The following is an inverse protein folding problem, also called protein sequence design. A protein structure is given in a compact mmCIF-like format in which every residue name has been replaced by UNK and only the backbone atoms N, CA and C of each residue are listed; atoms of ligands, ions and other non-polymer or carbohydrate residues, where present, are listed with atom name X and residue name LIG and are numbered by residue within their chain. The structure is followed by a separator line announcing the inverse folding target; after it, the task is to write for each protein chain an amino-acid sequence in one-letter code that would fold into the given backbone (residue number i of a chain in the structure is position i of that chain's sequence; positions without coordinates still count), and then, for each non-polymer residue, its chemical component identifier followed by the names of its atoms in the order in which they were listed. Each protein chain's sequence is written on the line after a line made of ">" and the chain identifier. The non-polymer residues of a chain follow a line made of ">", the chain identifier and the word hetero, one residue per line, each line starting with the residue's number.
data_IF_041323514393
#
_entry.id   IF_041323514393
#
_cell.length_a   1.000
_cell.length_b   1.000
_cell.length_c   1.000
_cell.angle_alpha   90.00
_cell.angle_beta   90.00
_cell.angle_gamma   90.00
#
_symmetry.space_group_name_H-M   'P 1'
#
loop_
_entity.id
_entity.type
_entity.pdbx_description
1 polymer ?
#
# COMPACT_ATOMS: atom_id res chain seq x y z
N UNK A 1 -17.41 -6.71 34.03
CA UNK A 1 -17.95 -5.90 33.90
C UNK A 1 -16.65 -4.79 33.28
N UNK A 2 -15.50 -5.01 34.09
CA UNK A 2 -14.69 -3.80 33.83
C UNK A 2 -14.26 -3.60 32.01
N UNK A 3 -14.33 -4.51 31.45
CA UNK A 3 -14.03 -4.82 29.82
C UNK A 3 -15.01 -4.11 28.81
N UNK A 4 -16.49 -3.80 29.96
CA UNK A 4 -17.58 -3.15 28.91
C UNK A 4 -18.10 -1.78 29.48
N UNK A 5 -16.98 -1.39 30.27
CA UNK A 5 -16.54 0.13 30.83
C UNK A 5 -15.67 1.29 29.71
N UNK A 6 -16.44 1.59 29.38
CA UNK A 6 -15.47 3.24 28.26
C UNK A 6 -14.82 3.49 28.92
N UNK A 7 -13.25 3.45 28.50
CA UNK A 7 -12.24 4.37 28.67
C UNK A 7 -11.13 3.61 29.83
N UNK A 8 -12.00 2.66 30.64
CA UNK A 8 -11.41 1.31 31.49
C UNK A 8 -10.08 0.74 30.68
N UNK A 9 -9.12 0.70 31.50
CA UNK A 9 -8.25 -0.27 31.34
C UNK A 9 -7.08 -0.16 32.29
N UNK A 10 -6.36 -1.74 32.50
CA UNK A 10 -5.42 -2.33 33.31
C UNK A 10 -4.26 -1.19 32.89
N UNK A 11 -4.34 -1.07 31.85
CA UNK A 11 -2.78 -0.83 31.11
C UNK A 11 -2.69 0.97 30.34
N UNK A 12 -3.66 1.57 31.13
CA UNK A 12 -4.00 3.10 30.98
C UNK A 12 -2.31 3.66 31.25
N UNK A 13 -1.51 2.87 32.21
CA UNK A 13 -0.24 3.80 32.36
C UNK A 13 0.57 3.19 31.68
N UNK A 14 0.70 1.37 31.10
CA UNK A 14 1.58 0.61 30.23
C UNK A 14 1.57 1.27 28.73
N UNK A 15 2.59 1.78 28.66
CA UNK A 15 2.28 2.22 26.82
C UNK A 15 3.01 0.69 26.27
N UNK A 16 4.15 -0.10 26.69
CA UNK A 16 4.12 -1.09 25.75
C UNK A 16 3.40 -2.04 25.28
N UNK A 17 1.96 -1.76 25.26
CA UNK A 17 1.36 -2.94 24.59
C UNK A 17 0.58 -2.51 23.12
N UNK A 18 -0.12 -2.92 22.75
CA UNK A 18 -1.06 -2.18 21.66
C UNK A 18 -2.11 -2.40 22.38
N UNK A 19 -3.25 -2.17 23.65
CA UNK A 19 -4.19 -2.13 23.88
C UNK A 19 -4.41 -0.92 25.04
N UNK A 20 -4.32 0.47 24.97
CA UNK A 20 -4.00 1.02 26.25
C UNK A 20 -5.20 2.14 26.76
N UNK A 21 -5.93 2.24 26.00
CA UNK A 21 -7.35 3.43 26.39
C UNK A 21 -8.62 2.76 26.58
N UNK A 22 -8.69 1.68 26.57
CA UNK A 22 -9.86 0.70 26.87
C UNK A 22 -11.04 1.17 26.35
N UNK A 23 -10.84 1.69 24.57
CA UNK A 23 -11.79 2.29 24.22
C UNK A 23 -12.51 1.10 23.09
N UNK A 24 -11.51 0.70 22.17
CA UNK A 24 -11.17 -0.17 21.31
C UNK A 24 -12.41 -1.06 20.91
N UNK A 25 -12.55 -1.84 21.90
CA UNK A 25 -13.91 -2.79 22.06
C UNK A 25 -15.16 -2.31 21.64
N UNK A 26 -15.32 -1.49 22.70
CA UNK A 26 -16.76 -0.86 23.12
C UNK A 26 -17.34 0.04 21.73
N UNK A 27 -16.51 0.92 21.55
CA UNK A 27 -16.85 1.49 20.30
C UNK A 27 -16.71 0.98 18.95
N UNK A 28 -16.17 -0.40 18.86
CA UNK A 28 -15.82 -0.71 17.50
C UNK A 28 -17.56 -1.73 17.65
N UNK A 29 -18.02 -2.11 18.74
CA UNK A 29 -18.93 -2.97 18.67
C UNK A 29 -19.94 -2.13 18.44
N UNK A 30 -20.67 -1.16 19.34
CA UNK A 30 -21.40 -0.01 19.55
C UNK A 30 -21.94 0.73 17.95
N UNK A 31 -20.62 0.71 17.58
CA UNK A 31 -20.25 1.19 15.48
C UNK A 31 -21.57 0.26 14.35
N UNK A 32 -21.08 -0.71 14.89
CA UNK A 32 -21.76 -2.21 14.19
C UNK A 32 -22.77 -2.97 14.88
N UNK A 33 -23.35 -2.90 15.59
CA UNK A 33 -24.41 -3.99 16.71
C UNK A 33 -24.85 -3.53 17.58
N UNK A 34 -26.03 -3.80 18.11
CA UNK A 34 -26.72 -3.14 19.57
C UNK A 34 -26.17 -3.86 20.78
N UNK A 35 -25.87 -4.99 20.41
CA UNK A 35 -25.57 -5.67 21.61
C UNK A 35 -24.26 -6.96 22.05
N UNK A 36 -23.61 -6.22 22.75
CA UNK A 36 -22.43 -6.95 23.19
C UNK A 36 -22.74 -7.44 24.67
N UNK A 37 -22.16 -9.36 24.68
CA UNK A 37 -22.11 -9.96 25.32
C UNK A 37 -20.39 -10.37 25.40
N UNK A 38 -19.81 -10.84 27.03
CA UNK A 38 -18.71 -10.79 27.32
C UNK A 38 -19.29 -12.30 27.92
N UNK A 39 -18.25 -13.52 27.88
CA UNK A 39 -18.30 -14.70 28.86
C UNK A 39 -17.02 -14.60 29.04
N UNK A 40 -16.62 -15.26 30.73
CA UNK A 40 -15.00 -15.08 30.79
C UNK A 40 -14.63 -16.11 31.78
N UNK A 41 -14.10 -16.66 31.41
CA UNK A 41 -13.46 -18.03 32.80
C UNK A 41 -11.88 -17.85 32.75
N UNK A 42 -11.55 -17.90 33.66
CA UNK A 42 -9.95 -17.87 34.20
C UNK A 42 -9.31 -19.52 34.65
N UNK A 43 -8.36 -19.50 34.14
CA UNK A 43 -7.62 -20.79 34.55
C UNK A 43 -7.95 -21.53 35.52
N UNK A 44 -7.93 -21.11 36.57
CA UNK A 44 -7.79 -21.36 38.14
C UNK A 44 -9.68 -21.53 38.28
N UNK A 45 -10.54 -21.28 37.46
CA UNK A 45 -12.13 -20.83 37.62
C UNK A 45 -13.02 -22.31 37.29
N UNK A 46 -13.64 -23.05 37.95
CA UNK A 46 -14.90 -23.41 37.48
C UNK A 46 -16.01 -23.17 36.74
N UNK A 47 -16.24 -21.79 36.71
CA UNK A 47 -17.24 -21.03 35.89
C UNK A 47 -16.86 -20.08 34.76
N UNK A 48 -17.90 -20.05 34.46
CA UNK A 48 -18.39 -19.22 32.78
C UNK A 48 -18.43 -17.60 34.15
N UNK A 49 -18.08 -16.20 33.36
CA UNK A 49 -19.01 -15.36 34.40
C UNK A 49 -19.59 -14.49 33.32
N UNK A 50 -20.76 -14.44 33.28
CA UNK A 50 -21.33 -13.48 32.34
C UNK A 50 -21.64 -11.86 32.60
N UNK A 51 -21.73 -11.04 31.49
CA UNK A 51 -22.33 -9.66 31.57
C UNK A 51 -22.26 -8.82 30.20
N UNK A 52 -23.05 -8.46 29.98
CA UNK A 52 -23.65 -7.41 28.59
C UNK A 52 -23.71 -5.82 28.54
N UNK A 53 -24.17 -5.00 27.15
CA UNK A 53 -24.20 -4.14 27.12
C UNK A 53 -25.58 -4.34 26.17
N UNK A 54 -26.69 -3.65 26.48
CA UNK A 54 -27.61 -4.00 25.26
C UNK A 54 -28.05 -2.33 24.66
N UNK A 55 -27.79 -1.65 23.68
CA UNK A 55 -28.22 -0.64 23.59
C UNK A 55 -30.04 0.06 23.69
N UNK A 56 -30.29 -1.13 22.71
CA UNK A 56 -32.39 -0.79 23.01
C UNK A 56 -32.67 -0.95 24.58
N UNK A 57 -31.91 -1.67 25.17
CA UNK A 57 -32.11 -1.90 27.01
C UNK A 57 -31.75 -0.19 27.58
N UNK A 58 -30.32 0.49 26.76
CA UNK A 58 -30.44 1.28 27.20
C UNK A 58 -31.30 2.63 27.09
N UNK A 59 -31.91 3.02 25.96
CA UNK A 59 -31.96 3.72 25.14
C UNK A 59 -33.96 3.42 26.13
N UNK A 60 -34.50 2.18 26.44
CA UNK A 60 -36.16 2.07 26.73
C UNK A 60 -35.63 2.67 28.40
N UNK A 61 -34.62 2.79 29.35
CA UNK A 61 -34.07 3.32 30.19
C UNK A 61 -34.10 1.86 31.48
N UNK A 62 -34.34 0.34 30.60
CA UNK A 62 -34.19 -0.62 31.47
C UNK A 62 -32.75 -1.09 32.16
N UNK A 63 -31.78 -0.69 31.10
CA UNK A 63 -30.50 -0.78 31.86
C UNK A 63 -30.06 0.58 32.26
N UNK A 64 -29.70 0.93 33.35
CA UNK A 64 -28.73 2.02 33.59
C UNK A 64 -27.46 2.13 34.10
N UNK A 65 -27.57 0.74 34.29
CA UNK A 65 -25.43 0.31 34.58
C UNK A 65 -25.48 -1.11 33.97
N UNK A 66 -23.71 -1.34 34.09
CA UNK A 66 -23.52 -2.53 33.31
C UNK A 66 -23.75 -3.63 34.28
N UNK A 67 -24.70 -4.84 34.00
CA UNK A 67 -24.95 -5.91 34.90
C UNK A 67 -23.77 -6.27 35.63
N UNK A 68 -23.80 -6.75 37.12
CA UNK A 68 -22.47 -7.07 37.80
C UNK A 68 -22.48 -8.91 37.39
N UNK A 69 -21.01 -9.31 36.92
CA UNK A 69 -21.01 -10.48 35.93
C UNK A 69 -21.89 -11.73 36.80
N UNK A 70 -22.84 -12.40 36.09
CA UNK A 70 -23.21 -13.62 36.48
C UNK A 70 -22.78 -14.59 36.04
N UNK A 71 -23.22 -15.95 36.97
CA UNK A 71 -22.51 -17.57 36.59
C UNK A 71 -23.59 -17.65 35.15
N UNK A 72 -23.10 -18.09 34.33
CA UNK A 72 -23.62 -18.64 32.80
C UNK A 72 -22.67 -19.39 31.99
N UNK A 73 -23.27 -20.74 31.26
CA UNK A 73 -22.23 -21.18 30.42
C UNK A 73 -22.28 -20.12 29.05
N UNK A 74 -21.25 -20.24 28.13
CA UNK A 74 -21.40 -20.12 27.14
C UNK A 74 -22.14 -21.05 25.83
N UNK A 75 -22.64 -20.34 24.77
CA UNK A 75 -23.70 -21.21 24.36
C UNK A 75 -22.74 -22.22 23.70
N UNK A 76 -23.32 -23.84 23.39
CA UNK A 76 -22.51 -25.02 22.97
C UNK A 76 -22.03 -24.71 21.52
N UNK A 77 -22.64 -23.59 20.86
CA UNK A 77 -21.87 -23.57 19.63
C UNK A 77 -20.35 -22.75 19.69
N UNK A 78 -19.73 -22.43 20.10
CA UNK A 78 -18.78 -21.92 20.79
C UNK A 78 -18.21 -22.76 21.48
N UNK A 79 -18.36 -23.72 21.84
CA UNK A 79 -17.65 -24.74 22.99
C UNK A 79 -16.53 -25.04 22.55
N UNK A 80 -16.15 -25.38 21.09
CA UNK A 80 -15.21 -26.29 20.13
C UNK A 80 -14.37 -24.86 19.64
N UNK A 81 -14.65 -23.55 19.91
CA UNK A 81 -13.80 -22.51 19.24
C UNK A 81 -13.60 -21.94 20.68
N UNK A 82 -13.71 -21.60 21.72
CA UNK A 82 -12.89 -21.07 22.73
C UNK A 82 -12.51 -22.08 23.83
N UNK A 83 -13.26 -23.36 23.56
CA UNK A 83 -12.32 -24.32 24.56
C UNK A 83 -13.37 -24.41 25.96
N UNK A 84 -12.93 -25.43 26.63
CA UNK A 84 -13.83 -25.58 27.67
C UNK A 84 -13.39 -25.23 29.25
N UNK A 85 -11.84 -25.00 29.25
CA UNK A 85 -11.09 -25.02 30.22
C UNK A 85 -11.05 -23.61 31.03
N UNK A 86 -10.26 -22.57 29.99
CA UNK A 86 -10.18 -21.12 29.98
C UNK A 86 -10.66 -20.26 28.85
N UNK A 87 -10.87 -19.06 28.80
CA UNK A 87 -10.67 -17.94 27.80
C UNK A 87 -11.70 -17.08 27.93
N UNK A 88 -12.44 -16.10 26.57
CA UNK A 88 -13.17 -14.86 27.01
C UNK A 88 -13.79 -15.17 25.32
N UNK A 89 -14.50 -15.36 25.61
CA UNK A 89 -15.78 -15.26 23.91
C UNK A 89 -16.78 -13.63 24.11
N UNK A 90 -17.00 -13.17 23.36
CA UNK A 90 -17.11 -11.83 22.88
C UNK A 90 -17.98 -12.02 21.69
N UNK A 91 -19.19 -11.98 22.60
CA UNK A 91 -20.75 -11.97 21.11
C UNK A 91 -21.12 -10.50 20.70
N UNK A 92 -21.01 -10.33 19.54
CA UNK A 92 -21.68 -9.07 18.66
C UNK A 92 -23.34 -9.71 18.32
N UNK A 93 -24.58 -8.94 18.45
CA UNK A 93 -25.36 -9.75 18.23
C UNK A 93 -26.44 -7.75 17.31
N UNK A 94 -27.43 -8.69 17.11
CA UNK A 94 -27.95 -7.25 16.74
C UNK A 94 -27.84 -6.44 16.31
N UNK A 95 -27.01 -6.72 14.58
CA UNK A 95 -26.05 -5.65 13.83
C UNK A 95 -26.87 -5.01 12.77
N UNK A 96 -26.76 -3.70 13.29
CA UNK A 96 -27.85 -2.43 12.41
C UNK A 96 -26.87 -1.84 11.18
N UNK A 97 -25.70 -1.99 11.31
CA UNK A 97 -24.97 -1.32 10.05
C UNK A 97 -23.95 -1.82 9.35
N UNK A 98 -23.97 -3.24 9.60
CA UNK A 98 -22.77 -4.02 8.94
C UNK A 98 -23.68 -3.80 7.37
N UNK A 99 -22.81 -3.62 6.18
CA UNK A 99 -22.50 -3.42 4.80
C UNK A 99 -21.96 -4.35 4.15
N UNK A 100 -22.42 -5.71 3.25
CA UNK A 100 -21.56 -6.80 2.46
C UNK A 100 -22.38 -7.85 3.06
N UNK A 101 -21.67 -9.10 2.26
CA UNK A 101 -21.90 -10.40 2.42
C UNK A 101 -20.35 -10.68 3.05
N UNK A 102 -21.14 -11.86 4.10
CA UNK A 102 -20.20 -12.19 4.92
C UNK A 102 -18.86 -12.12 4.28
N UNK A 103 -18.81 -13.45 3.26
CA UNK A 103 -17.32 -13.89 2.67
C UNK A 103 -16.59 -12.60 2.69
N UNK A 104 -17.15 -11.31 1.93
CA UNK A 104 -16.47 -10.11 1.73
C UNK A 104 -15.91 -9.95 2.73
N UNK A 105 -16.81 -9.33 3.96
CA UNK A 105 -15.80 -9.06 5.14
C UNK A 105 -14.89 -10.43 5.63
N UNK A 106 -14.99 -11.59 5.59
CA UNK A 106 -14.03 -12.58 5.84
C UNK A 106 -12.85 -12.46 5.08
N UNK A 107 -12.90 -12.45 3.35
CA UNK A 107 -11.58 -12.51 3.00
C UNK A 107 -10.97 -10.72 3.02
N UNK A 108 -11.07 -9.78 3.39
CA UNK A 108 -10.44 -8.61 3.83
C UNK A 108 -10.13 -8.71 5.06
N UNK A 109 -10.79 -9.51 6.16
CA UNK A 109 -10.35 -9.36 7.74
C UNK A 109 -9.13 -10.20 7.35
N UNK A 110 -9.13 -11.70 6.38
CA UNK A 110 -7.69 -12.35 6.40
C UNK A 110 -6.53 -11.46 5.99
N UNK A 111 -6.65 -10.84 4.71
CA UNK A 111 -6.01 -9.55 4.44
C UNK A 111 -5.31 -8.78 5.52
N UNK A 112 -6.12 -7.86 6.04
CA UNK A 112 -6.11 -6.62 6.67
C UNK A 112 -5.34 -7.49 8.38
N UNK A 113 -5.85 -8.49 9.19
CA UNK A 113 -5.02 -8.96 10.33
C UNK A 113 -3.97 -9.85 9.60
N UNK A 114 -3.46 -10.06 8.49
CA UNK A 114 -2.53 -11.15 8.27
C UNK A 114 -1.02 -9.48 8.03
N UNK A 115 -1.69 -8.81 7.90
CA UNK A 115 -1.11 -7.55 7.76
C UNK A 115 -0.70 -7.17 8.91
N UNK A 116 -1.54 -6.30 9.50
CA UNK A 116 -1.84 -5.57 10.71
C UNK A 116 -0.77 -6.43 11.58
N UNK A 117 -1.05 -7.57 11.85
CA UNK A 117 -0.18 -8.44 13.07
C UNK A 117 0.24 -9.69 12.62
N UNK A 118 1.13 -9.34 11.18
CA UNK A 118 2.49 -10.22 10.61
C UNK A 118 2.94 -10.16 12.16
N UNK A 119 4.25 -9.53 12.22
CA UNK A 119 4.95 -9.45 14.06
C UNK A 119 4.28 -10.53 14.80
N UNK A 120 2.85 -10.64 15.17
CA UNK A 120 2.56 -11.39 16.30
C UNK A 120 2.60 -12.89 15.21
N UNK A 121 2.04 -12.73 14.77
CA UNK A 121 1.87 -14.53 13.94
C UNK A 121 3.24 -14.70 13.87
N UNK A 122 4.40 -14.24 13.49
CA UNK A 122 5.54 -14.67 13.25
C UNK A 122 5.73 -15.13 14.63
N UNK A 123 5.84 -14.38 16.02
CA UNK A 123 5.89 -14.28 17.27
C UNK A 123 5.15 -15.47 17.44
N UNK A 124 4.57 -16.43 16.82
CA UNK A 124 3.94 -17.65 17.23
C UNK A 124 2.40 -17.56 17.60
N UNK A 125 1.83 -16.18 17.87
CA UNK A 125 0.86 -15.93 17.70
C UNK A 125 -0.41 -16.48 16.66
N UNK A 126 -1.62 -17.10 17.19
CA UNK A 126 -2.14 -18.03 16.27
C UNK A 126 -3.41 -17.26 16.02
N UNK A 127 -3.70 -16.71 14.83
CA UNK A 127 -5.37 -15.52 14.52
C UNK A 127 -6.20 -16.85 13.26
N UNK A 128 -7.40 -17.02 13.86
CA UNK A 128 -8.11 -17.57 12.95
C UNK A 128 -9.32 -16.84 12.94
N UNK A 129 -9.90 -17.06 11.28
CA UNK A 129 -11.27 -16.64 11.02
C UNK A 129 -12.03 -17.44 10.39
N UNK A 130 -12.97 -17.86 10.87
CA UNK A 130 -13.95 -18.72 10.31
C UNK A 130 -13.14 -20.85 10.12
N UNK A 131 -12.08 -20.55 11.08
CA UNK A 131 -11.61 -21.73 11.46
C UNK A 131 -10.41 -22.02 10.66
N UNK A 132 -10.23 -20.75 9.89
CA UNK A 132 -9.02 -21.02 8.62
C UNK A 132 -7.76 -19.95 9.63
N UNK A 133 -6.77 -20.62 9.64
CA UNK A 133 -5.85 -19.55 9.86
C UNK A 133 -5.31 -18.73 8.77
N UNK A 134 -5.28 -17.56 9.98
CA UNK A 134 -4.72 -15.93 8.59
C UNK A 134 -3.38 -16.16 8.68
N UNK A 135 -2.86 -16.16 7.54
CA UNK A 135 -0.88 -16.33 7.07
C UNK A 135 -1.12 -14.70 7.19
N UNK A 136 0.53 -14.39 7.71
CA UNK A 136 0.48 -13.53 7.45
C UNK A 136 1.34 -12.47 6.20
N UNK A 137 1.58 -11.25 6.25
CA UNK A 137 1.28 -10.66 4.89
C UNK A 137 2.70 -9.38 5.20
N UNK A 138 3.71 -10.15 4.76
CA UNK A 138 4.67 -8.80 4.48
C UNK A 138 4.78 -7.90 3.29
N UNK A 139 4.37 -6.18 3.51
CA UNK A 139 4.74 -5.54 2.49
C UNK A 139 6.28 -5.77 1.93
N UNK A 140 7.01 -5.80 2.84
CA UNK A 140 8.67 -5.61 2.35
C UNK A 140 8.63 -7.03 1.56
N UNK A 141 8.03 -7.72 1.78
CA UNK A 141 8.30 -9.58 0.45
C UNK A 141 9.88 -10.06 1.48
N UNK A 142 10.19 -9.41 2.69
CA UNK A 142 11.89 -10.19 3.08
C UNK A 142 11.30 -11.18 3.83
N UNK A 143 10.28 -11.50 4.55
CA UNK A 143 10.22 -12.88 5.26
C UNK A 143 8.24 -13.67 4.53
N UNK A 144 9.09 -14.70 3.62
CA UNK A 144 7.98 -15.72 3.54
C UNK A 144 7.53 -16.43 3.94
N UNK A 145 8.20 -16.77 5.16
CA UNK A 145 7.79 -17.82 6.85
C UNK A 145 6.37 -17.47 6.85
N UNK A 146 5.35 -18.80 6.99
CA UNK A 146 3.94 -18.12 7.70
C UNK A 146 3.29 -17.92 6.91
N UNK A 147 3.68 -17.07 5.69
CA UNK A 147 3.17 -16.56 4.63
C UNK A 147 1.88 -17.13 3.60
N UNK A 148 1.06 -16.66 3.07
CA UNK A 148 -0.30 -17.54 1.89
C UNK A 148 0.98 -18.01 0.90
N UNK A 149 2.36 -17.69 0.66
CA UNK A 149 3.15 -18.11 -0.44
C UNK A 149 4.32 -17.75 0.36
N UNK A 150 4.80 -19.78 0.70
CA UNK A 150 6.05 -19.70 1.83
C UNK A 150 7.12 -20.31 0.66
N UNK A 151 7.09 -20.76 -0.25
CA UNK A 151 7.64 -20.91 -1.13
C UNK A 151 8.07 -19.98 -2.71
N UNK A 152 7.47 -18.18 -1.90
CA UNK A 152 8.11 -17.23 -2.66
C UNK A 152 9.09 -16.81 -2.74
N UNK A 153 10.32 -16.10 -3.69
CA UNK A 153 11.63 -15.72 -3.45
C UNK A 153 11.38 -14.63 -2.25
N UNK A 154 12.44 -14.43 -1.66
CA UNK A 154 12.49 -13.11 -1.07
C UNK A 154 12.81 -11.56 -1.67
N UNK A 155 12.43 -10.36 -1.25
CA UNK A 155 12.59 -9.24 -1.65
C UNK A 155 14.26 -9.22 -1.40
N UNK A 156 14.80 -8.44 -2.09
CA UNK A 156 16.05 -7.81 -1.36
C UNK A 156 15.96 -6.73 -0.94
N UNK A 157 16.76 -7.10 1.03
CA UNK A 157 16.63 -5.80 1.90
C UNK A 157 17.71 -4.70 1.76
N UNK A 158 17.58 -3.24 1.28
CA UNK A 158 18.38 -2.36 1.52
C UNK A 158 18.56 -2.50 3.26
N UNK A 159 19.92 -1.63 3.68
CA UNK A 159 20.27 -1.98 4.63
C UNK A 159 19.43 -0.58 5.40
N UNK A 160 18.49 -1.21 6.82
CA UNK A 160 18.14 -0.34 7.46
C UNK A 160 18.91 0.84 8.24
N UNK A 161 18.24 1.95 8.31
CA UNK A 161 17.92 2.78 8.91
C UNK A 161 17.50 3.51 9.94
N UNK A 162 18.02 3.47 10.95
CA UNK A 162 17.91 4.12 12.76
C UNK A 162 18.20 5.69 12.48
N UNK A 163 16.64 6.13 13.21
CA UNK A 163 17.44 7.75 13.42
C UNK A 163 16.02 7.70 14.75
N UNK A 164 16.94 8.81 15.44
CA UNK A 164 16.37 9.60 16.60
C UNK A 164 15.52 10.67 16.39
N UNK A 165 14.23 10.70 17.25
CA UNK A 165 13.03 11.77 16.85
C UNK A 165 12.85 12.13 18.77
N UNK A 166 12.67 13.28 18.54
CA UNK A 166 12.73 14.46 20.20
C UNK A 166 11.30 13.80 20.34
N UNK A 167 11.37 13.37 21.57
CA UNK A 167 10.11 13.12 22.41
C UNK A 167 8.88 14.13 22.94
N UNK A 168 7.71 14.44 22.22
CA UNK A 168 7.08 16.20 22.41
C UNK A 168 6.64 15.80 23.99
N UNK A 169 6.16 15.11 24.29
CA UNK A 169 5.54 15.02 25.93
C UNK A 169 6.17 14.55 27.29
N UNK A 170 6.83 16.09 27.78
CA UNK A 170 7.70 16.18 29.12
C UNK A 170 8.31 14.66 30.15
N UNK A 171 6.18 14.41 29.95
CA UNK A 171 6.10 13.03 30.82
C UNK A 171 6.65 12.07 30.60
N UNK A 172 6.50 11.74 29.29
CA UNK A 172 6.71 10.54 28.82
C UNK A 172 8.64 10.94 28.24
N UNK A 173 8.82 11.67 28.10
CA UNK A 173 10.02 11.88 27.79
C UNK A 173 10.98 11.99 29.58
N UNK A 174 10.38 12.04 30.24
CA UNK A 174 11.04 11.44 31.96
C UNK A 174 11.09 10.63 31.93
N UNK A 175 10.09 9.52 31.19
CA UNK A 175 10.12 8.10 31.12
C UNK A 175 11.00 7.04 30.33
N UNK A 176 11.23 7.86 28.97
CA UNK A 176 11.75 6.61 28.01
C UNK A 176 13.02 7.83 27.84
N UNK A 177 13.22 8.96 27.90
CA UNK A 177 14.67 10.15 27.91
C UNK A 177 13.80 10.87 26.79
N UNK A 178 15.22 11.52 26.48
CA UNK A 178 14.73 12.88 25.21
C UNK A 178 14.31 12.49 23.85
N UNK A 179 14.89 11.42 23.44
CA UNK A 179 14.31 10.90 21.91
C UNK A 179 14.30 9.63 22.06
N UNK A 180 12.72 9.80 21.08
CA UNK A 180 12.48 7.93 20.25
C UNK A 180 13.25 7.51 19.47
N UNK A 181 13.27 6.33 18.87
CA UNK A 181 13.96 5.84 18.02
C UNK A 181 13.28 5.59 16.87
N UNK A 182 13.40 5.92 15.45
CA UNK A 182 12.62 5.21 14.00
C UNK A 182 13.95 4.49 13.34
N UNK A 183 13.03 3.04 13.06
CA UNK A 183 13.78 2.32 12.13
C UNK A 183 12.77 2.31 10.76
N UNK A 184 13.78 2.68 9.89
CA UNK A 184 12.98 2.26 8.46
C UNK A 184 13.95 1.28 7.65
N UNK A 185 13.20 0.35 7.07
CA UNK A 185 13.25 -0.82 6.08
C UNK A 185 12.75 -0.72 4.92
N UNK A 186 13.52 -1.14 3.40
CA UNK A 186 12.65 -0.57 2.34
C UNK A 186 13.55 -1.98 1.78
N UNK A 187 12.88 -2.39 0.57
CA UNK A 187 13.06 -3.84 -0.02
C UNK A 187 12.97 -3.37 -1.14
N UNK A 188 13.51 -4.27 -2.13
CA UNK A 188 13.04 -4.40 -3.62
C UNK A 188 12.55 -5.31 -3.70
N UNK A 189 11.15 -5.65 -4.48
CA UNK A 189 10.29 -6.98 -5.01
C UNK A 189 10.92 -7.74 -5.46
N UNK A 190 10.94 -9.24 -5.57
CA UNK A 190 11.37 -9.95 -6.56
C UNK A 190 11.20 -9.78 -7.87
N UNK A 191 12.48 -10.37 -8.78
CA UNK A 191 11.98 -9.58 -10.13
C UNK A 191 10.66 -10.45 -10.67
N UNK A 192 10.81 -11.68 -10.25
CA UNK A 192 9.75 -12.21 -10.70
C UNK A 192 8.37 -12.05 -10.64
N UNK A 193 7.97 -11.08 -9.87
CA UNK A 193 6.76 -10.21 -9.73
C UNK A 193 6.71 -9.18 -10.18
N UNK A 194 7.86 -8.29 -10.72
CA UNK A 194 8.33 -7.18 -11.91
C UNK A 194 8.37 -7.55 -13.42
N UNK A 195 7.24 -8.16 -13.79
CA UNK A 195 7.52 -8.80 -15.54
C UNK A 195 7.39 -7.89 -16.33
N UNK A 196 6.78 -6.60 -16.43
CA UNK A 196 7.34 -5.27 -17.57
C UNK A 196 6.09 -4.07 -16.74
N UNK A 197 6.25 -2.88 -17.57
CA UNK A 197 5.86 -1.82 -17.26
C UNK A 197 4.17 -1.72 -17.66
N UNK A 198 3.72 -1.69 -17.02
CA UNK A 198 1.72 -1.58 -17.32
C UNK A 198 1.76 -3.03 -17.09
N UNK A 199 2.13 -3.90 -16.12
CA UNK A 199 2.12 -5.38 -15.56
C UNK A 199 1.13 -5.73 -14.81
N UNK A 200 1.66 -4.24 -13.31
CA UNK A 200 1.16 -4.40 -12.13
C UNK A 200 -0.63 -4.91 -11.63
N UNK A 201 -1.00 -5.37 -13.06
CA UNK A 201 -2.84 -6.19 -12.72
C UNK A 201 -2.70 -7.51 -13.36
N UNK A 202 -1.32 -8.51 -13.18
CA UNK A 202 -1.38 -10.13 -13.18
C UNK A 202 -2.20 -10.44 -12.29
N UNK A 203 -2.33 -11.45 -12.55
CA UNK A 203 -3.55 -12.67 -11.45
C UNK A 203 -2.22 -12.57 -10.43
N UNK A 204 -1.20 -13.13 -10.98
CA UNK A 204 -0.15 -13.65 -9.95
C UNK A 204 -0.07 -12.06 -8.51
N UNK A 205 0.52 -11.08 -9.19
CA UNK A 205 0.24 -10.12 -8.45
C UNK A 205 -0.49 -9.34 -7.34
N UNK A 206 -1.99 -10.02 -7.67
CA UNK A 206 -3.39 -9.75 -7.57
C UNK A 206 -3.39 -10.30 -6.08
N UNK A 207 -2.86 -11.59 -6.57
CA UNK A 207 -3.04 -12.52 -5.64
C UNK A 207 -1.89 -12.26 -4.51
N UNK A 208 -0.96 -11.94 -4.35
CA UNK A 208 0.08 -11.13 -3.78
C UNK A 208 -0.15 -10.05 -2.99
N UNK A 209 -1.59 -9.48 -3.48
CA UNK A 209 -1.17 -8.12 -3.12
C UNK A 209 -0.26 -6.66 -3.18
N UNK A 210 0.26 -6.85 -4.64
CA UNK A 210 1.06 -6.39 -6.25
C UNK A 210 0.27 -5.49 -6.87
N UNK A 211 -0.73 -4.43 -6.29
CA UNK A 211 -1.59 -3.79 -7.62
C UNK A 211 -1.56 -2.31 -6.74
N UNK A 212 -1.94 -1.54 -7.52
CA UNK A 212 -2.38 -0.23 -6.97
C UNK A 212 -3.27 -0.08 -5.75
N UNK A 213 -3.96 -0.62 -5.32
CA UNK A 213 -4.59 -0.60 -4.09
C UNK A 213 -3.93 -1.47 -2.94
N UNK A 214 -2.66 -1.84 -3.06
CA UNK A 214 -1.41 -2.41 -2.08
C UNK A 214 -0.24 -1.61 -2.24
N UNK A 215 -0.45 -0.12 -2.93
CA UNK A 215 0.59 0.58 -2.86
C UNK A 215 0.91 1.53 -1.38
N UNK A 216 2.31 1.56 -1.03
CA UNK A 216 1.88 2.76 -0.14
C UNK A 216 3.43 2.08 1.15
N UNK A 217 3.32 2.60 2.48
CA UNK A 217 4.32 2.60 3.46
C UNK A 217 3.12 2.03 4.36
N UNK A 218 4.24 0.77 5.01
CA UNK A 218 3.56 0.06 6.24
C UNK A 218 4.09 0.84 7.55
N UNK A 219 3.49 1.51 8.40
CA UNK A 219 3.90 1.74 9.90
C UNK A 219 3.58 1.21 11.31
N UNK A 220 4.53 1.29 11.94
CA UNK A 220 4.34 0.11 12.92
C UNK A 220 4.68 0.73 14.20
N UNK A 221 3.95 0.32 15.28
CA UNK A 221 3.66 1.06 16.23
C UNK A 221 3.50 0.13 17.21
N UNK A 222 4.99 -0.34 17.96
CA UNK A 222 5.14 -1.93 19.13
C UNK A 222 4.42 -2.88 18.02
N UNK A 223 5.43 -3.50 17.23
CA UNK A 223 5.11 -4.44 15.97
C UNK A 223 3.69 -4.50 15.44
N UNK A 224 2.49 -3.54 16.05
CA UNK A 224 1.42 -3.49 15.16
C UNK A 224 1.26 -2.09 14.20
N UNK A 225 1.09 -3.00 13.06
CA UNK A 225 0.58 -1.88 11.79
C UNK A 225 -0.65 -0.84 12.28
N UNK A 226 -0.15 0.08 12.32
CA UNK A 226 -1.12 1.71 12.60
C UNK A 226 -1.62 2.15 11.78
N UNK A 227 -0.54 2.00 10.28
CA UNK A 227 -1.30 2.52 8.98
C UNK A 227 -0.43 1.87 7.76
N UNK A 228 -1.26 1.92 6.85
CA UNK A 228 -0.84 1.39 5.53
C UNK A 228 -1.08 2.42 4.03
N UNK A 229 -0.49 2.79 3.46
CA UNK A 229 -0.69 2.95 1.89
C UNK A 229 0.14 4.33 1.88
N UNK A 230 -0.47 5.23 0.76
CA UNK A 230 0.36 6.24 0.37
C UNK A 230 0.34 7.03 1.60
N UNK A 231 1.51 7.92 1.96
CA UNK A 231 1.80 8.49 3.38
C UNK A 231 0.47 9.87 2.70
N UNK A 232 -0.15 10.03 3.35
CA UNK A 232 -1.28 11.28 3.28
C UNK A 232 -0.58 13.09 3.19
N UNK A 233 -0.07 13.67 2.31
CA UNK A 233 0.77 14.64 1.98
C UNK A 233 2.06 14.58 1.57
N UNK A 234 2.30 13.63 1.05
CA UNK A 234 3.09 13.85 0.51
C UNK A 234 3.26 13.94 -0.86
N UNK A 235 2.15 13.97 -0.93
CA UNK A 235 1.52 14.50 -2.84
C UNK A 235 0.97 15.82 -2.89
N UNK A 236 1.00 16.10 -1.66
CA UNK A 236 0.48 17.79 -1.04
C UNK A 236 1.09 18.55 -0.57
N UNK A 237 2.42 18.43 -0.17
CA UNK A 237 3.71 19.44 0.28
C UNK A 237 3.60 19.81 -0.82
N UNK A 238 2.89 21.22 -1.55
CA UNK A 238 3.72 21.90 -2.17
C UNK A 238 4.91 22.57 -1.59
N UNK A 239 6.20 22.09 -1.71
CA UNK A 239 7.18 22.93 -0.99
C UNK A 239 7.48 24.04 -2.03
N UNK A 240 6.48 25.07 -1.68
CA UNK A 240 7.04 26.59 -2.80
C UNK A 240 7.83 26.17 -3.89
N UNK A 241 7.06 26.28 -4.76
CA UNK A 241 7.24 26.96 -6.23
C UNK A 241 8.41 25.86 -7.03
N UNK A 242 8.83 25.01 -6.50
CA UNK A 242 9.82 23.59 -7.27
C UNK A 242 9.19 22.81 -7.57
N UNK A 243 8.44 22.54 -8.87
CA UNK A 243 8.20 21.53 -8.84
C UNK A 243 8.64 19.64 -9.54
N UNK A 244 10.17 20.09 -8.56
CA UNK A 244 10.86 19.03 -8.50
C UNK A 244 10.87 18.37 -7.13
N UNK A 245 10.24 18.84 -5.91
CA UNK A 245 9.77 18.00 -4.91
C UNK A 245 8.92 17.53 -4.58
N UNK A 246 7.90 17.76 -5.53
CA UNK A 246 6.28 16.66 -5.30
C UNK A 246 6.79 15.36 -5.94
N UNK A 247 6.42 14.31 -4.37
CA UNK A 247 6.67 12.64 -4.90
C UNK A 247 5.37 12.59 -4.68
N UNK A 248 4.33 12.24 -5.81
CA UNK A 248 3.42 11.21 -5.98
C UNK A 248 3.76 9.85 -6.19
N UNK A 249 3.22 8.88 -5.12
CA UNK A 249 3.28 7.60 -5.85
C UNK A 249 2.78 6.80 -7.37
N UNK A 250 3.78 6.40 -8.04
CA UNK A 250 3.82 6.34 -9.33
C UNK A 250 3.58 4.81 -9.77
N UNK A 251 3.43 4.06 -11.07
CA UNK A 251 3.25 2.76 -11.11
C UNK A 251 4.67 1.83 -10.72
N UNK A 252 5.51 2.63 -10.78
CA UNK A 252 6.84 1.71 -10.52
C UNK A 252 7.00 1.90 -8.64
N UNK A 253 6.54 2.68 -8.12
CA UNK A 253 6.04 2.44 -6.27
C UNK A 253 5.62 1.22 -5.94
N UNK A 254 4.95 0.36 -6.19
CA UNK A 254 4.45 -1.36 -6.49
C UNK A 254 5.71 -2.08 -6.09
N UNK A 255 7.01 -1.76 -7.15
CA UNK A 255 7.89 -2.70 -6.68
C UNK A 255 9.01 -2.62 -5.95
N UNK A 256 8.20 -1.89 -4.15
CA UNK A 256 9.19 -1.90 -3.68
C UNK A 256 8.53 -1.74 -2.38
N UNK A 257 8.59 -1.93 -1.10
CA UNK A 257 8.30 -1.89 0.11
C UNK A 257 8.75 -1.59 1.18
N UNK A 258 8.42 -0.37 1.97
CA UNK A 258 8.75 0.58 3.43
C UNK A 258 7.50 0.06 4.55
N UNK A 259 8.91 -0.30 5.63
CA UNK A 259 8.02 -0.62 7.03
C UNK A 259 8.99 0.89 7.86
N UNK A 260 8.22 1.66 8.77
CA UNK A 260 8.78 2.63 9.39
C UNK A 260 8.15 2.18 11.13
N UNK A 261 9.24 1.81 11.74
CA UNK A 261 8.97 1.49 13.14
C UNK A 261 9.08 2.07 14.54
N UNK A 262 8.44 2.37 15.60
CA UNK A 262 8.48 3.06 16.16
C UNK A 262 7.93 2.51 17.83
N UNK A 263 8.35 3.28 18.73
CA UNK A 263 7.67 2.86 19.85
C UNK A 263 6.63 3.95 20.26
N UNK A 264 5.90 3.06 21.37
CA UNK A 264 5.09 4.14 22.15
C UNK A 264 5.46 5.40 22.49
N UNK A 265 6.41 5.83 22.70
CA UNK A 265 6.87 7.58 23.23
C UNK A 265 6.92 7.80 22.07
N UNK A 266 6.98 7.78 21.18
CA UNK A 266 6.36 8.84 19.60
C UNK A 266 5.08 8.89 19.12
N UNK A 267 4.02 8.23 20.25
CA UNK A 267 2.48 8.43 20.06
C UNK A 267 2.38 9.66 19.05
N UNK A 268 2.85 10.53 19.89
CA UNK A 268 2.48 12.19 19.63
C UNK A 268 2.96 12.52 18.31
N UNK A 269 4.26 11.98 18.10
CA UNK A 269 4.46 12.09 16.62
C UNK A 269 4.09 12.47 15.43
N UNK A 270 3.58 10.89 15.94
CA UNK A 270 2.70 10.14 14.77
C UNK A 270 1.42 10.55 14.70
N UNK A 271 0.66 11.15 15.39
CA UNK A 271 -0.59 11.57 15.73
C UNK A 271 -1.10 9.90 15.94
N UNK A 272 -0.72 8.86 16.81
CA UNK A 272 -1.54 8.00 16.87
C UNK A 272 -3.03 7.96 17.20
N UNK A 273 -4.00 7.82 16.74
CA UNK A 273 -5.11 7.58 17.21
C UNK A 273 -5.60 6.78 18.32
N UNK A 274 -6.81 7.33 19.20
CA UNK A 274 -6.85 6.16 20.00
C UNK A 274 -7.40 5.07 19.31
N UNK A 275 -7.88 4.92 18.42
CA UNK A 275 -9.08 3.63 17.94
C UNK A 275 -7.53 3.06 17.08
N UNK A 276 -6.94 3.53 16.69
CA UNK A 276 -5.22 2.60 16.21
C UNK A 276 -5.43 2.99 14.93
N UNK A 277 -6.35 3.34 13.75
CA UNK A 277 -6.09 3.08 12.64
C UNK A 277 -6.08 4.81 11.60
N UNK A 278 -4.69 5.18 11.32
CA UNK A 278 -4.04 6.00 10.99
C UNK A 278 -3.30 6.84 11.58
N UNK A 279 -2.25 6.55 11.40
CA UNK A 279 -0.85 7.40 12.27
C UNK A 279 -0.81 8.59 10.91
N UNK A 280 -0.65 9.63 11.38
CA UNK A 280 -0.39 11.18 10.79
C UNK A 280 1.08 11.84 11.16
N UNK A 281 1.92 11.06 10.88
CA UNK A 281 3.21 12.03 11.31
C UNK A 281 3.09 13.51 11.19
N UNK A 282 3.63 14.31 12.30
CA UNK A 282 3.72 15.64 11.87
C UNK A 282 4.68 16.20 11.11
N UNK A 283 4.54 17.20 10.50
CA UNK A 283 4.62 17.78 9.18
C UNK A 283 6.89 17.61 9.21
N UNK A 284 7.39 18.10 10.48
CA UNK A 284 8.49 18.23 10.03
C UNK A 284 9.22 16.92 10.36
N UNK A 285 8.34 15.78 11.11
CA UNK A 285 9.08 14.26 11.09
C UNK A 285 8.72 13.62 9.74
N UNK A 286 7.64 14.15 8.94
CA UNK A 286 7.09 13.90 7.83
C UNK A 286 8.83 14.06 6.52
N UNK A 287 8.84 15.42 6.66
CA UNK A 287 10.08 15.77 6.00
C UNK A 287 11.29 14.97 6.15
N UNK A 288 11.79 14.84 7.60
CA UNK A 288 12.24 13.99 7.88
C UNK A 288 12.48 12.45 7.32
N UNK A 289 11.47 11.73 7.65
CA UNK A 289 10.93 10.50 6.39
C UNK A 289 11.20 10.41 5.27
N UNK A 290 10.74 11.53 4.47
CA UNK A 290 11.13 12.01 3.16
C UNK A 290 12.29 12.21 2.55
N UNK A 291 13.14 12.83 3.60
CA UNK A 291 14.40 12.88 3.18
C UNK A 291 15.32 11.78 3.29
N UNK A 292 14.99 11.10 4.62
CA UNK A 292 15.57 9.29 4.35
C UNK A 292 15.38 8.45 3.47
N UNK A 293 13.73 8.41 2.98
CA UNK A 293 13.46 7.79 1.98
C UNK A 293 13.86 7.86 0.90
N UNK A 294 13.69 9.03 0.46
CA UNK A 294 14.24 9.37 -1.04
C UNK A 294 15.16 8.79 -1.84
N UNK A 295 16.46 8.56 -1.05
CA UNK A 295 17.67 8.24 -1.80
C UNK A 295 17.77 6.81 -2.22
N UNK A 296 17.18 5.69 -1.48
CA UNK A 296 16.80 3.93 -1.33
C UNK A 296 15.52 4.18 -2.58
N UNK A 297 14.62 5.37 -2.33
CA UNK A 297 13.42 5.10 -3.85
C UNK A 297 13.98 5.38 -4.96
N UNK A 298 14.88 6.42 -4.83
CA UNK A 298 15.08 6.79 -5.93
C UNK A 298 15.98 5.65 -6.85
N UNK A 299 17.17 4.93 -6.02
CA UNK A 299 17.88 3.51 -6.42
C UNK A 299 16.87 2.62 -6.79
N UNK A 300 16.24 2.25 -5.86
CA UNK A 300 15.25 1.06 -6.60
C UNK A 300 14.36 1.27 -7.73
N UNK A 301 14.03 2.42 -8.11
CA UNK A 301 13.39 3.18 -9.62
C UNK A 301 14.42 3.04 -10.01
N UNK A 302 15.14 3.17 -10.38
CA UNK A 302 15.92 3.25 -11.61
C UNK A 302 16.65 1.72 -11.77
N UNK A 303 17.14 0.87 -10.82
CA UNK A 303 17.17 -0.81 -10.50
C UNK A 303 16.26 -1.49 -11.66
N UNK A 304 14.60 -0.99 -10.92
CA UNK A 304 13.34 -1.38 -12.05
C UNK A 304 13.29 -0.99 -13.12
N UNK A 305 14.15 0.21 -13.77
CA UNK A 305 13.71 0.96 -15.03
C UNK A 305 14.83 -0.06 -15.78
N UNK A 306 16.23 -0.22 -15.47
CA UNK A 306 16.85 -0.44 -16.05
C UNK A 306 16.49 -2.38 -16.18
N UNK A 307 15.85 -2.85 -15.72
CA UNK A 307 15.64 -4.63 -15.57
C UNK A 307 14.36 -4.42 -16.65
N UNK A 308 13.78 -3.27 -16.84
CA UNK A 308 12.87 -3.54 -17.97
C UNK A 308 13.27 -3.09 -19.35
N UNK A 309 14.43 -1.95 -19.08
CA UNK A 309 14.56 -1.89 -20.41
C UNK A 309 15.58 -2.93 -21.25
N UNK A 310 16.10 -4.08 -19.90
CA UNK A 310 16.97 -4.90 -20.64
C UNK A 310 15.72 -6.03 -20.98
N UNK A 311 14.82 -6.11 -20.15
CA UNK A 311 13.81 -6.76 -20.59
C UNK A 311 13.46 -6.71 -22.05
N UNK A 312 13.07 -5.43 -22.13
CA UNK A 312 12.43 -5.25 -23.71
C UNK A 312 12.97 -5.56 -24.46
N UNK A 313 14.70 -4.92 -24.56
CA UNK A 313 14.99 -5.38 -25.29
C UNK A 313 15.45 -6.51 -25.99
N UNK A 314 15.87 -7.70 -24.56
CA UNK A 314 15.63 -8.98 -24.88
C UNK A 314 14.32 -9.93 -25.65
N UNK A 315 13.58 -8.98 -25.67
CA UNK A 315 12.31 -9.77 -26.03
C UNK A 315 11.71 -8.83 -27.67
N UNK A 316 12.97 -8.00 -27.70
CA UNK A 316 13.11 -6.85 -29.35
C UNK A 316 14.19 -7.96 -30.11
N UNK A 317 15.16 -8.70 -29.38
CA UNK A 317 15.80 -9.08 -30.14
C UNK A 317 14.93 -10.63 -30.88
N UNK A 318 14.79 -11.78 -29.46
CA UNK A 318 14.15 -12.75 -29.85
C UNK A 318 12.86 -12.97 -30.73
N UNK A 319 11.78 -11.38 -30.84
CA UNK A 319 11.10 -11.36 -31.98
C UNK A 319 11.67 -11.15 -33.01
N UNK A 320 12.42 -10.66 -32.94
CA UNK A 320 13.88 -10.16 -34.73
C UNK A 320 14.31 -11.28 -35.09
N UNK A 321 14.53 -12.21 -34.36
CA UNK A 321 15.79 -13.25 -34.42
C UNK A 321 14.12 -14.52 -34.95
N UNK A 322 13.23 -14.78 -34.22
CA UNK A 322 12.04 -15.49 -34.43
C UNK A 322 11.28 -15.16 -36.25
N UNK A 323 11.49 -13.72 -36.70
CA UNK A 323 10.56 -12.72 -37.69
C UNK A 323 12.13 -13.23 -38.92
N UNK A 324 12.95 -13.53 -38.24
CA UNK A 324 14.23 -13.71 -39.33
C UNK A 324 14.40 -15.06 -40.06
N UNK A 325 14.08 -16.02 -38.69
CA UNK A 325 13.36 -17.48 -38.77
C UNK A 325 12.60 -17.76 -39.82
N UNK A 326 11.48 -17.27 -39.89
CA UNK A 326 10.24 -17.14 -40.36
C UNK A 326 10.35 -16.06 -42.16
N UNK A 327 11.56 -15.91 -42.33
CA UNK A 327 11.68 -15.10 -43.35
C UNK A 327 10.77 -14.11 -43.09
N UNK A 328 10.15 -13.25 -42.42
CA UNK A 328 10.02 -12.30 -42.49
C UNK A 328 11.24 -11.44 -41.63
N UNK A 329 11.48 -9.97 -42.35
CA UNK A 329 12.30 -8.77 -41.88
C UNK A 329 11.22 -7.89 -41.03
N UNK A 330 12.23 -7.80 -39.56
CA UNK A 330 11.89 -6.72 -38.39
C UNK A 330 12.22 -5.29 -39.19
N UNK A 331 11.59 -4.65 -38.57
CA UNK A 331 10.82 -3.38 -39.59
C UNK A 331 12.52 -2.47 -39.81
N UNK A 332 13.39 -3.03 -38.84
CA UNK A 332 14.90 -2.40 -38.30
C UNK A 332 15.68 -3.20 -39.73
N UNK A 333 16.06 -4.46 -40.20
CA UNK A 333 16.36 -4.64 -41.00
C UNK A 333 15.73 -4.56 -42.56
N UNK A 334 14.54 -4.56 -42.87
CA UNK A 334 13.71 -4.58 -43.66
C UNK A 334 14.06 -2.86 -44.50
N UNK A 335 14.27 -1.77 -43.27
CA UNK A 335 14.84 -0.76 -43.69
C UNK A 335 16.31 -0.68 -44.33
N UNK A 336 17.03 -1.55 -43.62
CA UNK A 336 18.21 -1.49 -43.67
C UNK A 336 18.79 -2.02 -45.40
N UNK A 337 18.16 -3.05 -45.37
CA UNK A 337 17.84 -4.09 -46.70
C UNK A 337 17.11 -3.01 -47.89
N UNK A 338 16.80 -2.04 -47.27
CA UNK A 338 15.22 -1.59 -48.52
C UNK A 338 16.67 -0.34 -48.76
N UNK A 339 17.47 0.24 -47.62
CA UNK A 339 18.51 1.13 -47.96
C UNK A 339 19.43 0.37 -48.89
N UNK A 340 20.24 -0.53 -48.87
CA UNK A 340 21.08 -1.75 -49.69
C UNK A 340 20.59 -1.52 -50.80
N UNK A 341 19.45 -1.74 -51.16
CA UNK A 341 18.69 -2.02 -52.23
C UNK A 341 18.41 -0.56 -52.91
N UNK A 342 18.73 0.58 -52.50
CA UNK A 342 18.41 1.92 -53.35
C UNK A 342 17.02 2.04 -52.89
N UNK A 343 16.26 1.20 -52.27
CA UNK A 343 14.54 1.70 -52.20
C UNK A 343 14.64 2.37 -50.76
N UNK A 344 14.33 3.72 -51.42
CA UNK A 344 14.51 4.89 -50.48
C UNK A 344 13.21 4.36 -49.44
N UNK A 345 13.39 5.00 -48.05
CA UNK A 345 12.15 5.31 -47.35
C UNK A 345 11.17 5.97 -47.76
N UNK A 346 11.13 6.61 -48.78
CA UNK A 346 10.12 7.37 -49.08
C UNK A 346 8.95 6.53 -49.53
N UNK A 347 8.76 5.58 -49.47
CA UNK A 347 7.43 4.66 -50.11
C UNK A 347 6.08 5.67 -49.35
N UNK A 348 6.38 5.79 -48.33
CA UNK A 348 5.04 6.59 -47.13
C UNK A 348 4.75 8.09 -47.49
N UNK A 349 5.89 9.04 -48.22
CA UNK A 349 5.87 10.26 -48.77
C UNK A 349 5.37 10.58 -49.99
N UNK A 350 3.99 11.40 -50.72
CA UNK A 350 3.84 11.72 -51.91
C UNK A 350 4.82 11.92 -52.49
N UNK A 351 5.75 11.91 -53.05
CA UNK A 351 7.26 12.28 -53.80
C UNK A 351 6.85 13.64 -54.30
N UNK A 352 5.73 14.28 -54.74
CA UNK A 352 5.24 14.95 -55.29
C UNK A 352 4.96 16.51 -54.29
N UNK A 353 4.86 15.96 -53.08
CA UNK A 353 4.86 17.43 -52.24
C UNK A 353 5.92 17.84 -51.58
N UNK A 354 5.67 19.79 -51.83
CA UNK A 354 7.00 20.32 -51.29
C UNK A 354 7.03 20.24 -49.57
N UNK A 355 8.09 19.90 -49.07
CA UNK A 355 8.50 20.08 -47.41
C UNK A 355 7.43 21.10 -47.27
N UNK A 356 7.29 22.36 -47.81
CA UNK A 356 6.34 23.21 -47.45
C UNK A 356 4.87 22.53 -46.93
N UNK A 357 4.36 22.05 -48.15
CA UNK A 357 3.17 21.17 -48.44
C UNK A 357 2.80 20.05 -47.33
N UNK A 358 3.99 19.37 -46.89
CA UNK A 358 4.14 18.05 -46.24
C UNK A 358 3.80 18.94 -44.29
N UNK A 359 4.61 20.06 -44.17
CA UNK A 359 4.60 20.94 -42.91
C UNK A 359 2.72 21.26 -42.56
N UNK A 360 2.71 22.01 -43.86
CA UNK A 360 0.94 22.24 -43.73
C UNK A 360 -0.30 21.09 -43.37
N UNK A 361 0.10 20.20 -44.33
CA UNK A 361 -1.01 19.53 -43.78
C UNK A 361 -1.05 18.66 -42.75
N UNK A 362 0.81 18.54 -42.10
CA UNK A 362 0.72 18.18 -40.51
C UNK A 362 0.04 19.07 -39.43
N UNK A 363 -0.03 20.42 -39.94
CA UNK A 363 -0.28 21.43 -39.10
C UNK A 363 -1.84 21.52 -39.54
N UNK A 364 -2.15 21.21 -40.49
CA UNK A 364 -3.77 21.52 -40.66
C UNK A 364 -4.46 20.00 -39.84
N UNK A 365 -4.06 18.96 -39.90
CA UNK A 365 -4.16 17.60 -38.63
C UNK A 365 -4.31 17.93 -37.31
N UNK A 366 -3.02 18.08 -37.35
CA UNK A 366 -3.03 18.06 -36.04
C UNK A 366 -2.61 19.42 -35.00
N UNK A 367 -2.59 20.45 -35.47
CA UNK A 367 -2.26 21.77 -35.01
C UNK A 367 -3.51 22.36 -35.03
N UNK A 368 -4.85 21.92 -35.04
CA UNK A 368 -5.91 22.33 -34.81
C UNK A 368 -6.41 23.39 -33.58
N UNK A 369 -5.62 22.90 -32.87
CA UNK A 369 -5.55 23.79 -31.49
C UNK A 369 -4.20 24.65 -31.39
N UNK A 370 -3.72 24.71 -31.97
CA UNK A 370 -2.35 26.02 -31.86
C UNK A 370 -2.78 27.24 -32.62
N UNK A 371 -2.31 28.58 -31.74
CA UNK A 371 -2.41 29.37 -32.36
C UNK A 371 -1.78 30.01 -33.30
N UNK A 372 -2.23 30.76 -33.90
CA UNK A 372 -1.32 31.27 -35.61
C UNK A 372 0.07 31.45 -35.34
N UNK A 373 0.06 32.04 -34.22
CA UNK A 373 2.14 32.47 -33.75
C UNK A 373 2.48 31.27 -33.76
N UNK A 374 1.77 30.59 -32.97
CA UNK A 374 2.80 28.90 -32.80
C UNK A 374 2.58 27.92 -33.86
N UNK A 375 1.72 28.17 -35.07
CA UNK A 375 1.70 27.51 -36.34
C UNK A 375 3.01 28.45 -36.99
N UNK A 376 3.27 29.42 -37.03
CA UNK A 376 4.20 30.21 -37.59
C UNK A 376 5.35 29.89 -37.05
N UNK A 377 5.84 30.12 -36.14
CA UNK A 377 6.59 29.24 -35.67
C UNK A 377 7.32 28.18 -35.68
N UNK A 378 6.31 26.98 -35.58
CA UNK A 378 6.60 26.20 -35.77
C UNK A 378 7.12 25.39 -37.03
N UNK A 379 6.69 26.43 -38.47
CA UNK A 379 6.73 26.58 -39.98
C UNK A 379 8.61 26.64 -39.71
N UNK A 380 8.58 28.42 -38.91
CA UNK A 380 9.84 28.53 -38.92
C UNK A 380 11.19 27.66 -38.78
N UNK A 381 10.44 26.75 -37.47
CA UNK A 381 11.22 25.99 -36.99
C UNK A 381 11.92 24.70 -37.74
N UNK A 382 10.56 24.23 -38.83
CA UNK A 382 11.04 23.21 -39.39
C UNK A 382 11.58 23.75 -40.78
N UNK A 383 11.54 24.56 -41.42
CA UNK A 383 11.96 25.10 -42.70
C UNK A 383 13.87 25.51 -42.16
N UNK A 384 14.17 25.45 -40.85
CA UNK A 384 15.66 25.78 -40.99
C UNK A 384 16.14 24.51 -40.17
N UNK A 385 15.77 23.23 -40.59
CA UNK A 385 16.42 21.59 -40.20
C UNK A 385 16.00 20.87 -41.10
N UNK A 386 16.86 20.34 -41.78
CA UNK A 386 16.59 19.04 -42.06
C UNK A 386 16.19 17.62 -41.69
N UNK A 387 14.47 17.93 -41.33
CA UNK A 387 14.02 16.65 -40.96
C UNK A 387 13.21 15.84 -41.31
N UNK A 388 13.26 14.86 -41.37
CA UNK A 388 11.81 13.96 -42.12
C UNK A 388 11.14 14.00 -40.81
N UNK A 389 9.68 14.38 -41.17
CA UNK A 389 8.41 14.21 -40.24
C UNK A 389 8.54 12.55 -40.74
N UNK A 390 8.21 11.77 -39.59
CA UNK A 390 7.59 10.43 -39.65
C UNK A 390 6.62 10.96 -39.03
N UNK A 391 5.19 10.08 -39.70
CA UNK A 391 3.70 10.13 -39.33
C UNK A 391 3.85 9.20 -38.74
N UNK A 392 3.83 9.12 -37.35
CA UNK A 392 3.08 8.42 -35.89
C UNK A 392 1.94 7.99 -35.66
N UNK A 393 0.98 7.62 -36.41
CA UNK A 393 -0.58 8.04 -35.75
C UNK A 393 -0.87 7.46 -34.58
N UNK A 394 0.18 7.24 -33.64
CA UNK A 394 -0.70 7.00 -32.09
C UNK A 394 -0.50 7.90 -30.94
N UNK A 395 0.85 9.05 -31.34
CA UNK A 395 1.83 9.31 -30.33
C UNK A 395 2.28 10.68 -30.57
N UNK A 396 1.84 11.60 -31.74
CA UNK A 396 2.90 12.48 -31.79
C UNK A 396 1.68 13.80 -30.89
N UNK A 397 2.06 14.50 -30.17
CA UNK A 397 1.59 15.49 -28.84
C UNK A 397 2.77 16.61 -29.26
N UNK A 398 2.53 17.36 -29.97
CA UNK A 398 3.70 18.05 -30.33
C UNK A 398 5.11 18.66 -29.01
N UNK A 399 5.78 18.03 -28.89
CA UNK A 399 7.31 18.07 -28.27
C UNK A 399 8.50 18.55 -29.51
N UNK A 400 8.65 19.43 -29.08
CA UNK A 400 9.61 19.66 -29.60
C UNK A 400 11.08 18.95 -29.53
N UNK A 401 11.83 18.12 -29.98
CA UNK A 401 12.93 17.67 -30.25
C UNK A 401 14.26 18.72 -29.58
#
# INVERSE_FOLDING_TARGET
>A
ASCLKLGWSSRFNDRSGIGRFGVGMILGAIHECKRIEVYSKQETSSKWLWTYIDLDEIEDGKMETIPTPTEKNIPQKYVDIVGKDHGTLVLWSNYDRQKGSADKIIREAHTYFGRTFRKFIWDGISIKIDKEDVKAHDPLYVTTDKTKFPNDPSAEEYEPFTFKWPISDPKVAKEFGEFGEITIRMSILPEEFRPRQGAGGSAEAKARHIDQMQEGISILREGREVFFGPIPYWSFVRLSENKQNSWSFQELDRWWGCEISFGAELDASFEVKNIKRGAKPEEELLKAIKQKITPTRNTVLEEVSEVWKKRKAREQRESDDQANALGRHSSHKGAEKAAEQGLSPRSRFDADKSPEKVIDDHLDKFGATLEAQQKQRYKELFASQPYTIIDDHEGWRGGAF
#
